data_IF_383030449756
#
_entry.id   IF_383030449756
#
_cell.length_a   1.000
_cell.length_b   1.000
_cell.length_c   1.000
_cell.angle_alpha   90.00
_cell.angle_beta   90.00
_cell.angle_gamma   90.00
#
_symmetry.space_group_name_H-M   'P 1'
#
loop_
_entity.id
_entity.type
_entity.pdbx_description
1 polymer ?
#
# COMPACT_ATOMS: atom_id res chain seq x y z
N UNK A 1 -9.23 64.38 -27.92
CA UNK A 1 -10.59 63.08 -28.34
C UNK A 1 -9.70 61.78 -28.55
N UNK A 2 -8.79 61.98 -29.25
CA UNK A 2 -7.94 60.47 -29.55
C UNK A 2 -7.28 60.15 -28.34
N UNK A 3 -6.81 60.71 -27.26
CA UNK A 3 -6.35 60.16 -26.35
C UNK A 3 -7.07 59.52 -25.37
N UNK A 4 -8.39 60.08 -24.85
CA UNK A 4 -9.68 59.90 -24.20
C UNK A 4 -10.33 58.40 -25.15
N UNK A 5 -10.04 58.42 -26.29
CA UNK A 5 -10.78 57.00 -27.04
C UNK A 5 -9.77 55.83 -26.60
N UNK A 6 -8.51 56.47 -26.69
CA UNK A 6 -7.19 55.02 -26.67
C UNK A 6 -7.52 54.58 -25.02
N UNK A 7 -7.56 55.56 -24.37
CA UNK A 7 -7.59 55.28 -23.13
C UNK A 7 -9.13 54.41 -22.62
N UNK A 8 -10.24 54.59 -23.06
CA UNK A 8 -11.29 53.32 -23.13
C UNK A 8 -11.19 52.26 -23.74
N UNK A 9 -10.16 52.44 -24.78
CA UNK A 9 -10.42 51.08 -25.64
C UNK A 9 -9.28 50.16 -24.68
N UNK A 10 -8.40 50.12 -24.24
CA UNK A 10 -7.35 49.88 -23.32
C UNK A 10 -8.03 49.10 -21.90
N UNK A 11 -8.91 50.40 -21.21
CA UNK A 11 -10.07 49.74 -20.41
C UNK A 11 -11.38 48.66 -20.88
N UNK A 12 -11.58 48.88 -21.87
CA UNK A 12 -12.31 48.09 -22.09
C UNK A 12 -11.92 46.80 -22.94
N UNK A 13 -10.39 46.55 -23.21
CA UNK A 13 -9.61 45.00 -23.67
C UNK A 13 -9.13 44.38 -22.31
N UNK A 14 -8.69 45.54 -20.89
CA UNK A 14 -8.61 44.56 -19.92
C UNK A 14 -9.61 43.93 -19.14
N UNK A 15 -11.20 44.70 -18.97
CA UNK A 15 -12.12 44.37 -18.69
C UNK A 15 -12.59 42.74 -19.21
N UNK A 16 -12.56 43.07 -20.65
CA UNK A 16 -13.07 41.90 -21.73
C UNK A 16 -11.68 40.57 -21.11
N UNK A 17 -10.60 40.47 -21.25
CA UNK A 17 -9.29 40.09 -20.79
C UNK A 17 -9.92 39.32 -19.35
N UNK A 18 -10.66 39.77 -18.26
CA UNK A 18 -10.85 39.35 -17.42
C UNK A 18 -12.11 38.31 -16.93
N UNK A 19 -13.22 39.47 -17.70
CA UNK A 19 -14.45 38.66 -18.45
C UNK A 19 -13.91 36.72 -18.90
N UNK A 20 -13.11 37.15 -19.84
CA UNK A 20 -12.27 35.71 -19.95
C UNK A 20 -12.03 35.38 -18.87
N UNK A 21 -10.97 35.37 -18.33
CA UNK A 21 -10.70 34.59 -17.07
C UNK A 21 -11.95 34.52 -16.22
N UNK A 22 -12.25 35.18 -15.85
CA UNK A 22 -13.66 34.59 -14.85
C UNK A 22 -14.75 33.78 -15.39
N UNK A 23 -14.81 33.24 -17.04
CA UNK A 23 -15.52 32.66 -17.71
C UNK A 23 -14.87 31.37 -17.93
N UNK A 24 -13.58 31.09 -17.96
CA UNK A 24 -12.44 30.18 -17.83
C UNK A 24 -12.68 29.22 -16.65
N UNK A 25 -12.79 30.63 -15.51
CA UNK A 25 -12.80 29.63 -13.92
C UNK A 25 -13.92 28.95 -13.87
N UNK A 26 -14.94 29.83 -14.19
CA UNK A 26 -16.65 29.25 -13.76
C UNK A 26 -16.86 28.29 -14.46
N UNK A 27 -15.92 27.74 -15.95
CA UNK A 27 -16.10 26.26 -16.49
C UNK A 27 -15.21 25.77 -15.86
N UNK A 28 -14.36 26.00 -15.58
CA UNK A 28 -13.17 25.14 -14.83
C UNK A 28 -14.10 24.46 -13.64
N UNK A 29 -14.55 25.58 -12.69
CA UNK A 29 -15.04 25.50 -11.64
C UNK A 29 -16.72 24.30 -11.50
N UNK A 30 -17.30 25.00 -12.59
CA UNK A 30 -18.72 23.99 -12.90
C UNK A 30 -17.92 22.31 -13.46
N UNK A 31 -16.93 22.27 -14.56
CA UNK A 31 -16.17 20.81 -14.54
C UNK A 31 -16.15 20.37 -13.66
N UNK A 32 -15.16 21.45 -12.64
CA UNK A 32 -14.89 20.44 -11.14
C UNK A 32 -15.97 20.07 -10.50
N UNK A 33 -17.71 20.73 -10.05
CA UNK A 33 -18.53 20.26 -9.63
C UNK A 33 -19.11 19.58 -10.09
N UNK A 34 -19.14 18.95 -11.19
CA UNK A 34 -20.18 18.08 -12.43
C UNK A 34 -19.07 16.75 -11.89
N UNK A 35 -17.92 17.09 -11.86
CA UNK A 35 -16.57 15.78 -11.71
C UNK A 35 -17.20 14.97 -10.53
N UNK A 36 -17.77 15.95 -9.12
CA UNK A 36 -18.32 15.60 -8.10
C UNK A 36 -19.65 14.83 -8.07
N UNK A 37 -20.26 14.28 -9.20
CA UNK A 37 -21.58 13.37 -8.69
C UNK A 37 -21.39 12.49 -7.85
N UNK A 38 -23.15 12.21 -7.58
CA UNK A 38 -22.52 10.61 -6.59
C UNK A 38 -22.13 9.49 -7.06
N UNK A 39 -21.94 9.56 -8.32
CA UNK A 39 -21.58 8.16 -9.26
C UNK A 39 -19.86 8.26 -9.38
N UNK A 40 -19.56 9.40 -9.22
CA UNK A 40 -18.05 9.22 -9.26
C UNK A 40 -17.54 8.94 -8.01
N UNK A 41 -18.24 9.48 -6.95
CA UNK A 41 -17.83 9.23 -5.54
C UNK A 41 -17.72 7.67 -5.32
N UNK A 42 -19.20 6.80 -6.25
CA UNK A 42 -19.45 5.58 -5.37
C UNK A 42 -18.06 5.03 -6.26
N UNK A 43 -17.85 4.88 -7.44
CA UNK A 43 -16.11 4.61 -8.15
C UNK A 43 -14.89 4.53 -7.26
N UNK A 44 -14.70 5.69 -6.55
CA UNK A 44 -13.49 5.53 -6.01
C UNK A 44 -13.88 4.67 -4.51
N UNK A 45 -15.31 4.71 -3.91
CA UNK A 45 -15.47 3.70 -2.38
C UNK A 45 -15.51 2.43 -3.21
N UNK A 46 -16.02 2.04 -4.43
CA UNK A 46 -15.66 1.03 -5.00
C UNK A 46 -14.15 0.23 -5.15
N UNK A 47 -13.70 1.35 -5.52
CA UNK A 47 -11.93 0.59 -5.06
C UNK A 47 -11.32 0.73 -3.97
N UNK A 48 -12.03 1.49 -2.86
CA UNK A 48 -11.64 1.15 -1.84
C UNK A 48 -12.09 -0.44 -1.06
N UNK A 49 -13.26 -0.48 -1.92
CA UNK A 49 -14.59 -1.70 -1.47
C UNK A 49 -13.20 -3.18 -1.78
N UNK A 50 -13.18 -2.63 -3.05
CA UNK A 50 -12.33 -3.81 -3.71
C UNK A 50 -10.55 -3.97 -3.03
N UNK A 51 -10.17 -2.87 -2.51
CA UNK A 51 -9.16 -3.29 -2.14
C UNK A 51 -8.77 -3.82 -0.82
N UNK A 52 -10.03 -3.66 -0.13
CA UNK A 52 -10.09 -3.47 1.46
C UNK A 52 -10.78 -5.63 1.25
N UNK A 53 -11.18 -6.34 0.18
CA UNK A 53 -11.43 -7.45 -0.05
C UNK A 53 -10.50 -8.37 -0.41
N UNK A 54 -9.64 -7.64 -1.02
CA UNK A 54 -8.43 -8.23 -2.20
C UNK A 54 -7.40 -8.20 -0.40
N UNK A 55 -6.95 -7.31 0.08
CA UNK A 55 -6.34 -7.38 1.41
C UNK A 55 -6.60 -8.49 3.08
N UNK A 56 -7.84 -8.74 2.74
CA UNK A 56 -8.43 -9.76 3.37
C UNK A 56 -7.84 -11.21 2.66
N UNK A 57 -8.01 -11.37 1.51
CA UNK A 57 -8.09 -12.53 0.73
C UNK A 57 -6.23 -12.91 0.76
N UNK A 58 -5.48 -12.10 0.95
CA UNK A 58 -4.26 -12.00 0.58
C UNK A 58 -3.62 -12.17 1.93
N UNK A 59 -4.38 -11.41 2.57
CA UNK A 59 -3.75 -11.74 3.79
C UNK A 59 -4.06 -12.96 4.82
N UNK A 60 -4.96 -13.81 4.16
CA UNK A 60 -4.99 -15.11 4.64
C UNK A 60 -4.17 -16.07 3.53
N UNK A 61 -4.09 -15.70 2.43
CA UNK A 61 -3.31 -16.72 1.74
C UNK A 61 -1.76 -16.98 2.23
N UNK A 62 -1.05 -16.00 2.47
CA UNK A 62 -0.03 -15.21 2.95
C UNK A 62 0.20 -16.30 4.23
N UNK A 63 -0.92 -16.45 5.41
CA UNK A 63 -0.81 -16.59 6.44
C UNK A 63 -0.84 -18.39 6.13
N UNK A 64 -1.79 -19.05 5.03
CA UNK A 64 -1.28 -20.52 4.97
C UNK A 64 0.28 -20.53 3.95
N UNK A 65 0.46 -19.82 3.81
CA UNK A 65 2.08 -19.75 2.50
C UNK A 65 3.01 -19.74 3.96
N UNK A 66 2.78 -19.39 5.10
CA UNK A 66 3.96 -18.92 6.26
C UNK A 66 3.80 -20.36 6.67
N UNK A 67 2.41 -21.17 7.30
CA UNK A 67 2.74 -22.21 7.23
C UNK A 67 3.24 -23.29 6.17
N UNK A 68 2.62 -23.55 5.40
CA UNK A 68 3.23 -24.68 4.52
C UNK A 68 5.04 -24.36 4.47
N UNK A 69 5.64 -23.19 4.15
CA UNK A 69 6.89 -22.87 4.48
C UNK A 69 7.72 -23.69 5.84
N UNK A 70 6.95 -23.18 6.81
CA UNK A 70 7.19 -24.33 8.86
C UNK A 70 7.07 -25.52 7.62
N UNK A 71 6.47 -26.03 7.63
CA UNK A 71 6.25 -27.29 6.99
C UNK A 71 6.94 -28.43 5.87
N UNK A 72 7.67 -27.23 5.39
CA UNK A 72 8.55 -27.25 4.09
C UNK A 72 10.06 -27.25 4.78
N UNK A 73 10.35 -26.96 6.35
CA UNK A 73 11.76 -26.98 6.80
C UNK A 73 12.12 -25.59 6.61
N UNK A 74 11.48 -24.74 5.77
CA UNK A 74 11.71 -23.21 6.29
C UNK A 74 11.10 -22.07 7.03
N UNK A 75 11.75 -22.29 8.00
CA UNK A 75 11.26 -21.54 9.02
C UNK A 75 11.53 -20.01 9.43
N UNK A 76 12.45 -19.80 8.29
CA UNK A 76 13.01 -18.29 8.33
C UNK A 76 12.36 -17.65 7.05
N UNK A 77 11.65 -17.84 5.96
CA UNK A 77 10.53 -18.09 5.05
C UNK A 77 9.38 -17.69 5.66
N UNK A 78 8.97 -18.89 6.28
CA UNK A 78 7.87 -18.21 7.26
C UNK A 78 7.44 -17.00 8.26
N UNK A 79 9.01 -16.96 8.92
CA UNK A 79 8.73 -15.50 9.47
C UNK A 79 8.53 -14.09 8.32
N UNK A 80 9.06 -14.24 7.36
CA UNK A 80 9.39 -13.44 5.90
C UNK A 80 7.61 -13.12 5.77
N UNK A 81 6.68 -14.45 5.56
CA UNK A 81 5.85 -14.30 5.14
C UNK A 81 4.68 -13.63 6.48
N UNK A 82 4.98 -14.13 7.53
CA UNK A 82 4.26 -13.33 8.76
C UNK A 82 4.44 -12.29 8.97
N UNK A 83 5.35 -11.74 8.80
CA UNK A 83 5.72 -10.12 8.51
C UNK A 83 5.03 -9.09 7.10
N UNK A 84 4.88 -9.69 6.17
CA UNK A 84 4.01 -9.64 4.93
C UNK A 84 2.45 -9.88 5.30
N UNK A 85 2.18 -10.99 6.14
CA UNK A 85 1.15 -10.98 6.18
C UNK A 85 0.41 -10.11 7.25
N UNK A 86 1.32 -9.30 8.26
CA UNK A 86 1.18 -8.16 9.24
C UNK A 86 1.42 -6.84 8.58
N UNK A 87 1.95 -6.77 7.44
CA UNK A 87 1.94 -5.49 6.10
C UNK A 87 0.40 -5.74 5.57
N UNK A 88 -0.01 -6.87 5.09
CA UNK A 88 -1.86 -6.82 4.75
C UNK A 88 -3.08 -5.97 5.75
N UNK A 89 -2.43 -6.37 7.07
CA UNK A 89 -3.28 -5.51 8.32
C UNK A 89 -3.28 -4.34 8.42
N UNK A 90 -1.69 -3.71 8.47
CA UNK A 90 -1.57 -2.22 8.25
C UNK A 90 -2.20 -1.59 7.16
N UNK A 91 -2.03 -2.55 5.75
CA UNK A 91 -3.22 -1.79 4.47
C UNK A 91 -4.19 -1.92 5.09
N UNK A 92 -5.06 -3.10 5.66
CA UNK A 92 -6.82 -3.12 6.15
C UNK A 92 -6.82 -2.03 7.21
N UNK A 93 -5.79 -1.29 7.88
CA UNK A 93 -5.98 -0.33 8.94
C UNK A 93 -6.13 0.93 8.11
N UNK A 94 -5.46 0.92 7.44
CA UNK A 94 -4.81 2.19 6.41
C UNK A 94 -6.49 2.76 5.93
N UNK A 95 -6.88 1.38 5.08
CA UNK A 95 -8.01 1.31 4.53
C UNK A 95 -9.36 1.68 4.88
N UNK A 96 -9.15 1.60 5.98
CA UNK A 96 -10.39 1.49 7.22
C UNK A 96 -10.56 2.83 7.77
N UNK A 97 -9.29 3.54 7.98
CA UNK A 97 -9.41 5.25 8.53
C UNK A 97 -10.37 6.26 7.11
N UNK A 98 -10.77 5.48 6.26
CA UNK A 98 -11.22 5.83 4.88
C UNK A 98 -13.02 5.20 5.50
N UNK A 99 -13.03 4.76 6.24
CA UNK A 99 -14.51 3.76 6.13
C UNK A 99 -15.61 4.87 6.53
N UNK A 100 -15.47 5.54 7.99
CA UNK A 100 -16.22 6.33 8.39
C UNK A 100 -16.46 7.73 7.96
N UNK A 101 -16.04 7.86 7.30
CA UNK A 101 -16.27 9.37 6.11
C UNK A 101 -16.79 9.12 4.56
N UNK A 102 -16.89 7.50 4.22
CA UNK A 102 -17.30 7.14 2.96
C UNK A 102 -18.92 6.18 3.23
N UNK A 103 -19.05 6.08 4.78
CA UNK A 103 -20.35 5.40 5.34
C UNK A 103 -20.16 3.59 4.57
N UNK A 104 -18.80 3.35 4.62
CA UNK A 104 -18.74 2.12 3.62
C UNK A 104 -18.91 0.49 4.30
N UNK A 105 -19.53 -0.39 4.14
CA UNK A 105 -19.85 -1.58 4.83
C UNK A 105 -19.10 -2.52 4.84
N UNK A 106 -19.41 -3.67 5.30
CA UNK A 106 -18.28 -4.65 5.37
C UNK A 106 -18.40 -5.30 4.32
N UNK A 107 -16.90 -5.73 3.88
CA UNK A 107 -16.67 -6.48 2.83
C UNK A 107 -16.15 -7.96 3.29
N UNK A 108 -16.63 -8.95 2.33
CA UNK A 108 -16.34 -10.04 2.03
C UNK A 108 -15.08 -10.56 1.26
N UNK A 109 -14.27 -11.74 2.03
CA UNK A 109 -12.48 -11.17 0.88
C UNK A 109 -13.24 -11.82 -0.50
N UNK A 110 -12.07 -11.49 -1.84
CA UNK A 110 -12.35 -11.76 -2.74
C UNK A 110 -12.13 -13.11 -3.07
N UNK A 111 -12.62 -14.15 -3.68
CA UNK A 111 -12.92 -15.25 -4.17
C UNK A 111 -11.28 -15.78 -4.66
N UNK A 112 -10.36 -16.96 -3.71
CA UNK A 112 -9.39 -17.01 -4.43
C UNK A 112 -9.09 -18.92 -4.75
N UNK A 113 -8.44 -18.41 -5.87
CA UNK A 113 -8.69 -19.52 -6.70
C UNK A 113 -7.69 -20.66 -5.42
N UNK A 114 -7.74 -22.21 -5.54
CA UNK A 114 -5.99 -22.84 -4.46
C UNK A 114 -5.41 -22.35 -4.92
N UNK A 115 -4.35 -22.51 -4.08
CA UNK A 115 -2.98 -22.58 -3.69
C UNK A 115 -2.35 -23.49 -4.82
N UNK A 116 -0.68 -23.48 -5.11
CA UNK A 116 -0.24 -24.51 -6.23
C UNK A 116 -0.17 -25.82 -4.79
N UNK A 117 0.52 -26.93 -4.93
CA UNK A 117 0.78 -27.84 -3.94
C UNK A 117 2.19 -27.75 -3.72
N UNK A 118 2.86 -26.94 -4.80
CA UNK A 118 4.47 -27.02 -4.65
C UNK A 118 4.88 -25.28 -3.43
N UNK A 119 5.27 -25.00 -2.75
CA UNK A 119 5.52 -24.06 -2.13
C UNK A 119 6.03 -22.97 -2.93
N UNK A 120 7.19 -23.53 -4.06
CA UNK A 120 8.02 -22.50 -4.88
C UNK A 120 7.00 -21.83 -5.64
N UNK A 121 5.97 -22.55 -6.14
CA UNK A 121 4.81 -22.25 -7.67
C UNK A 121 3.86 -21.25 -6.62
N UNK A 122 3.31 -21.81 -5.56
CA UNK A 122 2.83 -20.84 -4.57
C UNK A 122 3.05 -19.42 -4.29
N UNK A 123 4.34 -19.29 -4.06
CA UNK A 123 5.26 -18.14 -3.69
C UNK A 123 5.42 -17.59 -4.87
N UNK A 124 5.75 -18.05 -5.95
CA UNK A 124 5.86 -17.37 -7.16
C UNK A 124 4.09 -16.73 -8.37
N UNK A 125 3.63 -17.79 -7.72
CA UNK A 125 1.65 -17.02 -8.17
C UNK A 125 1.13 -16.06 -6.85
N UNK A 126 1.82 -15.84 -5.63
CA UNK A 126 1.74 -14.58 -4.79
C UNK A 126 2.56 -13.94 -5.05
N UNK A 127 3.71 -13.67 -5.34
CA UNK A 127 4.11 -13.00 -6.07
C UNK A 127 3.70 -11.97 -7.46
N UNK A 128 3.46 -12.87 -8.23
CA UNK A 128 2.66 -12.30 -9.59
C UNK A 128 1.08 -11.82 -9.22
N UNK A 129 0.07 -12.26 -8.55
CA UNK A 129 -0.74 -11.42 -7.92
C UNK A 129 -0.54 -10.11 -6.90
N UNK A 130 0.68 -10.43 -6.28
CA UNK A 130 0.78 -9.37 -5.44
C UNK A 130 1.17 -7.15 -6.64
N UNK A 131 2.39 -7.99 -7.26
CA UNK A 131 2.75 -7.11 -8.51
C UNK A 131 1.71 -7.02 -9.29
N UNK A 132 0.99 -7.77 -9.80
CA UNK A 132 -0.10 -7.95 -10.63
C UNK A 132 -1.18 -6.69 -10.38
N UNK A 133 -1.60 -6.85 -8.78
CA UNK A 133 -2.32 -5.63 -8.41
C UNK A 133 -1.56 -4.80 -8.15
N UNK A 134 -0.16 -4.46 -7.90
CA UNK A 134 -0.02 -3.18 -7.84
C UNK A 134 0.33 -2.59 -9.10
N UNK A 135 0.69 -2.83 -10.33
CA UNK A 135 1.28 -2.27 -11.25
C UNK A 135 -0.34 -1.61 -12.35
N UNK A 136 -1.40 -2.58 -11.81
CA UNK A 136 -2.25 -2.87 -12.64
C UNK A 136 -3.67 -1.41 -11.70
N UNK A 137 -4.87 -2.54 -10.80
CA UNK A 137 -5.41 -1.70 -9.95
C UNK A 137 -5.31 -0.74 -9.41
N UNK A 138 -3.70 -0.78 -8.70
CA UNK A 138 -3.32 0.20 -7.20
C UNK A 138 -3.40 1.45 -7.96
N UNK A 139 -2.35 1.09 -9.27
CA UNK A 139 -2.25 2.21 -10.02
C UNK A 139 -3.14 3.22 -10.61
N UNK A 140 -4.41 2.66 -11.13
CA UNK A 140 -5.44 3.01 -11.68
C UNK A 140 -6.57 3.62 -10.39
N UNK A 141 -6.83 3.10 -9.42
CA UNK A 141 -7.33 3.83 -8.28
C UNK A 141 -6.79 5.32 -8.34
N UNK A 142 -5.30 5.13 -7.64
CA UNK A 142 -4.46 6.33 -7.13
C UNK A 142 -5.07 7.45 -8.62
N UNK A 143 -4.69 6.99 -10.04
CA UNK A 143 -4.84 7.81 -10.83
C UNK A 143 -6.69 8.15 -10.84
N UNK A 144 -7.53 7.25 -10.31
CA UNK A 144 -8.80 7.30 -10.45
C UNK A 144 -9.12 8.71 -8.79
N UNK A 145 -8.50 8.43 -8.13
CA UNK A 145 -8.68 8.94 -6.82
C UNK A 145 -8.01 10.68 -7.26
N UNK A 146 -7.11 10.76 -7.51
CA UNK A 146 -6.57 11.79 -7.71
C UNK A 146 -7.66 12.77 -8.85
N UNK A 147 -7.66 11.75 -10.04
CA UNK A 147 -8.42 12.90 -10.97
C UNK A 147 -9.85 13.46 -10.07
N UNK A 148 -10.13 12.87 -9.50
CA UNK A 148 -11.73 13.27 -8.61
C UNK A 148 -11.37 14.01 -7.06
N UNK A 149 -10.25 14.52 -7.17
CA UNK A 149 -9.43 15.41 -5.73
C UNK A 149 -9.09 14.52 -4.39
N UNK A 150 -9.62 13.43 -4.24
CA UNK A 150 -9.57 12.58 -3.50
C UNK A 150 -7.54 11.97 -3.04
N UNK A 151 -6.86 13.18 -2.71
CA UNK A 151 -5.49 12.97 -2.57
C UNK A 151 -4.97 12.28 -1.80
N UNK A 152 -5.65 12.28 -0.72
CA UNK A 152 -5.33 11.29 0.54
C UNK A 152 -5.22 9.78 0.10
N UNK A 153 -6.49 9.19 -0.43
CA UNK A 153 -6.86 8.18 -1.32
C UNK A 153 -5.55 7.72 -2.33
N UNK A 154 -5.28 8.44 -3.15
CA UNK A 154 -4.52 8.59 -4.20
C UNK A 154 -3.00 7.97 -3.49
N UNK A 155 -2.53 8.97 -2.61
CA UNK A 155 -1.51 8.90 -1.98
C UNK A 155 -1.40 7.44 -1.05
N UNK A 156 -2.78 6.70 -0.60
CA UNK A 156 -2.64 5.43 0.35
C UNK A 156 -2.29 4.66 -0.73
N UNK A 157 -2.84 4.83 -1.66
CA UNK A 157 -2.97 3.28 -3.36
C UNK A 157 -1.58 3.91 -4.08
N UNK A 158 -0.61 4.73 -3.84
CA UNK A 158 0.67 5.06 -4.62
C UNK A 158 1.69 4.33 -3.36
N UNK A 159 1.19 4.36 -1.60
CA UNK A 159 1.99 3.91 -0.63
C UNK A 159 1.80 2.02 -0.59
N UNK A 160 0.45 1.72 -0.93
CA UNK A 160 0.29 0.26 -1.11
C UNK A 160 1.03 -0.41 -2.18
N UNK A 161 1.07 0.56 -3.43
CA UNK A 161 1.76 0.11 -4.84
C UNK A 161 3.44 -0.19 -4.48
N UNK A 162 3.75 0.81 -3.86
CA UNK A 162 5.53 0.47 -3.25
C UNK A 162 5.77 -0.68 -2.35
N UNK A 163 4.64 -0.97 -1.37
CA UNK A 163 4.85 -2.08 -0.57
C UNK A 163 4.77 -3.35 -1.33
N UNK A 164 3.56 -3.51 -1.69
CA UNK A 164 3.32 -4.77 -2.92
C UNK A 164 4.26 -4.79 -3.64
N UNK A 165 4.99 -4.35 -4.27
CA UNK A 165 5.83 -4.47 -5.27
C UNK A 165 7.51 -5.15 -4.91
N UNK A 166 7.35 -4.21 -3.31
CA UNK A 166 8.54 -4.90 -2.17
C UNK A 166 8.36 -6.58 -1.75
N UNK A 167 7.03 -6.53 -1.61
CA UNK A 167 6.22 -7.86 -1.15
C UNK A 167 6.29 -8.81 -2.32
N UNK A 168 5.81 -8.56 -3.84
CA UNK A 168 6.11 -9.38 -4.96
C UNK A 168 7.68 -9.65 -5.17
N UNK A 169 8.97 -8.78 -4.85
CA UNK A 169 9.99 -9.54 -5.26
C UNK A 169 10.67 -9.63 -4.57
N UNK A 170 10.26 -10.09 -2.88
CA UNK A 170 10.40 -11.29 -1.58
C UNK A 170 9.85 -12.37 -1.74
N UNK A 171 8.67 -12.54 -2.10
CA UNK A 171 7.99 -13.47 -2.54
C UNK A 171 8.30 -14.10 -3.64
N UNK A 172 9.13 -13.65 -4.93
CA UNK A 172 10.11 -14.29 -5.84
C UNK A 172 12.05 -14.66 -5.28
N UNK A 173 11.92 -14.07 -5.25
CA UNK A 173 13.61 -14.22 -4.05
C UNK A 173 13.28 -15.64 -2.85
N UNK A 174 12.03 -15.27 -2.31
CA UNK A 174 12.01 -16.91 -1.27
C UNK A 174 12.13 -18.36 -2.27
N UNK A 175 10.49 -17.87 -3.63
CA UNK A 175 10.55 -18.69 -4.51
C UNK A 175 11.86 -19.89 -5.15
N UNK A 176 13.03 -18.96 -5.31
CA UNK A 176 13.94 -19.04 -6.18
C UNK A 176 15.12 -19.73 -4.86
N UNK A 177 15.28 -19.74 -3.53
CA UNK A 177 16.01 -19.80 -2.10
C UNK A 177 17.16 -18.80 -2.33
N UNK A 178 16.40 -17.23 -2.87
CA UNK A 178 17.20 -16.59 -2.87
C UNK A 178 17.37 -15.19 -1.87
N UNK A 179 16.55 -15.69 -0.75
CA UNK A 179 16.26 -14.84 -0.14
C UNK A 179 17.38 -14.19 0.82
N UNK A 180 17.11 -12.87 0.22
CA UNK A 180 18.23 -11.66 0.98
C UNK A 180 19.18 -12.03 2.48
N UNK A 181 19.99 -11.84 2.37
CA UNK A 181 21.21 -12.55 3.31
C UNK A 181 21.06 -11.24 4.24
N UNK A 182 20.98 -11.26 5.39
CA UNK A 182 20.99 -10.21 6.61
C UNK A 182 20.14 -9.70 7.42
N UNK A 183 20.23 -9.07 8.31
CA UNK A 183 18.61 -8.90 9.19
C UNK A 183 17.25 -7.88 8.21
N UNK A 184 16.23 -8.04 8.65
CA UNK A 184 15.07 -7.80 7.87
C UNK A 184 14.40 -7.05 8.66
N UNK A 185 13.79 -5.89 8.63
CA UNK A 185 13.16 -5.37 9.49
C UNK A 185 11.82 -5.01 9.02
N UNK A 186 10.55 -4.48 9.48
CA UNK A 186 9.16 -4.50 8.78
C UNK A 186 8.88 -3.40 9.36
N UNK A 187 8.85 -2.25 8.84
CA UNK A 187 7.59 -1.24 9.28
C UNK A 187 6.23 -1.17 9.84
N UNK A 188 5.53 -1.40 10.84
CA UNK A 188 4.49 -1.62 11.57
C UNK A 188 3.06 -1.05 11.10
N UNK A 189 3.74 0.69 9.99
CA UNK A 189 2.98 1.40 10.12
C UNK A 189 2.47 1.31 8.60
N UNK A 190 3.45 0.48 7.49
CA UNK A 190 2.80 0.14 6.33
C UNK A 190 3.34 -0.85 5.61
N UNK A 191 3.86 -1.93 6.47
CA UNK A 191 4.34 -2.95 5.91
C UNK A 191 5.19 -3.41 5.31
N UNK A 192 6.31 -2.56 4.74
CA UNK A 192 7.53 -2.45 3.63
C UNK A 192 8.03 -3.18 4.63
N UNK A 193 8.95 -4.19 4.33
CA UNK A 193 10.08 -4.96 4.96
C UNK A 193 11.47 -4.37 3.85
N UNK A 194 12.32 -3.90 4.52
CA UNK A 194 13.54 -4.16 4.28
C UNK A 194 14.44 -4.57 4.60
N UNK A 195 15.84 -4.51 3.96
CA UNK A 195 17.27 -5.39 4.25
C UNK A 195 18.39 -4.66 4.39
N UNK A 196 19.15 -5.62 5.83
CA UNK A 196 20.26 -4.36 5.90
C UNK A 196 19.76 -3.48 6.57
N UNK A 197 20.74 -2.44 6.76
CA UNK A 197 20.39 -1.54 7.69
C UNK A 197 19.46 -0.46 8.01
N UNK A 198 18.19 -0.64 8.76
CA UNK A 198 17.41 0.36 8.83
C UNK A 198 17.67 2.08 8.58
N UNK A 199 16.52 2.56 7.50
CA UNK A 199 16.61 3.51 7.13
C UNK A 199 16.03 4.36 8.56
N UNK A 200 16.83 5.93 8.11
CA UNK A 200 16.15 6.59 9.24
C UNK A 200 14.65 7.30 9.37
N UNK A 201 14.51 6.96 8.21
CA UNK A 201 12.53 7.39 8.19
C UNK A 201 12.71 5.90 6.77
N UNK A 202 11.00 5.29 6.69
CA UNK A 202 10.43 4.53 6.27
C UNK A 202 10.68 5.68 5.34
N UNK A 203 10.50 4.83 3.33
CA UNK A 203 10.76 4.75 1.99
C UNK A 203 9.38 5.30 1.66
N UNK A 204 8.48 4.92 2.26
CA UNK A 204 7.18 4.65 1.84
C UNK A 204 6.04 5.51 3.09
N UNK A 205 5.92 5.61 3.81
CA UNK A 205 4.76 6.25 5.11
C UNK A 205 5.77 7.00 5.83
N UNK A 206 7.24 7.29 5.39
CA UNK A 206 8.04 8.50 6.44
C UNK A 206 7.83 8.18 7.95
N UNK A 207 7.56 7.47 8.27
CA UNK A 207 7.97 6.89 9.83
C UNK A 207 9.08 6.83 10.39
N UNK A 208 9.42 7.03 11.25
CA UNK A 208 10.53 7.33 12.16
C UNK A 208 11.37 5.45 12.19
N UNK A 209 12.71 5.18 11.44
CA UNK A 209 13.09 3.92 11.59
C UNK A 209 13.27 3.13 12.95
N UNK A 210 13.25 3.87 13.82
CA UNK A 210 13.43 3.05 15.21
C UNK A 210 12.49 2.24 15.26
N UNK A 211 10.57 2.78 14.79
CA UNK A 211 9.69 2.02 15.08
C UNK A 211 10.02 0.39 14.29
N UNK A 212 10.76 0.17 13.29
CA UNK A 212 10.51 -0.82 12.21
C UNK A 212 11.19 -2.10 13.34
N UNK A 213 10.18 -3.13 13.34
CA UNK A 213 10.50 -4.47 14.18
C UNK A 213 11.12 -5.58 13.36
N UNK A 214 12.03 -6.32 14.04
CA UNK A 214 12.49 -7.41 13.32
C UNK A 214 12.02 -8.71 13.03
N UNK A 215 12.25 -9.13 11.40
CA UNK A 215 11.51 -10.22 11.12
C UNK A 215 12.60 -11.54 11.50
N UNK A 216 12.48 -11.90 12.48
CA UNK A 216 12.97 -12.85 13.11
C UNK A 216 12.32 -14.66 12.76
N UNK A 217 12.81 -15.42 12.90
CA UNK A 217 11.96 -16.79 12.82
C UNK A 217 11.70 -16.64 14.44
N UNK A 218 10.60 -17.44 15.25
CA UNK A 218 10.98 -18.12 16.42
C UNK A 218 11.51 -19.24 16.70
N UNK A 219 12.52 -19.05 17.57
CA UNK A 219 13.33 -19.49 18.04
C UNK A 219 12.97 -21.20 18.42
N UNK A 220 13.95 -21.95 18.04
CA UNK A 220 12.95 -23.23 17.89
C UNK A 220 12.93 -23.89 19.55
N UNK A 221 11.95 -24.39 19.52
CA UNK A 221 11.64 -25.50 21.28
C UNK A 221 12.86 -25.79 21.39
N UNK A 222 14.34 -25.45 21.72
CA UNK A 222 15.60 -26.50 22.09
C UNK A 222 16.61 -25.34 22.65
N UNK A 223 16.48 -24.19 22.43
CA UNK A 223 17.68 -23.00 22.76
C UNK A 223 17.42 -22.33 24.23
N UNK A 224 16.56 -22.85 25.03
CA UNK A 224 16.46 -22.37 26.03
C UNK A 224 17.60 -22.77 27.59
N UNK A 225 18.25 -24.08 26.87
CA UNK A 225 19.19 -24.62 27.86
C UNK A 225 20.81 -23.48 28.08
N UNK A 226 20.63 -22.72 27.55
CA UNK A 226 22.33 -21.54 27.22
C UNK A 226 22.06 -20.57 28.73
N UNK A 227 20.92 -20.80 29.59
CA UNK A 227 20.61 -19.43 30.72
C UNK A 227 20.89 -20.41 31.82
N UNK A 228 21.96 -21.20 32.36
CA UNK A 228 22.41 -20.90 33.36
C UNK A 228 23.91 -20.95 33.98
N UNK A 229 23.86 -19.80 34.06
CA UNK A 229 25.18 -19.23 34.68
C UNK A 229 25.48 -20.23 36.13
N UNK A 230 26.77 -20.71 36.15
CA UNK A 230 27.04 -21.16 37.47
C UNK A 230 27.53 -19.77 38.19
N UNK A 231 26.26 -19.84 39.06
CA UNK A 231 26.45 -18.91 40.48
C UNK A 231 27.86 -19.91 41.18
N UNK A 232 29.11 -18.78 41.59
CA UNK A 232 29.97 -19.12 41.80
C UNK A 232 30.47 -19.76 43.71
N UNK A 233 31.34 -20.73 43.32
CA UNK A 233 32.13 -21.23 44.63
C UNK A 233 33.45 -20.39 44.70
N UNK A 234 33.45 -19.61 45.53
CA UNK A 234 34.50 -19.40 46.32
C UNK A 234 33.70 -18.41 48.04
#
# INVERSE_FOLDING_TARGET
METIVLLVAVVAGLVALELLGMHAYRRYRARRQAAFTRENVGAVYDDLQAARARCLAEKRAIVLLADAARSAGRPEDGAVLDALAAGERAHLVALEAFRGPLHAESVEPEPRSPQPSSLDDALRAAAGRLDGWSTGPCREAAARARVRGYRDIAKLYRQLQEVEQAAAHLCLDLAEGARPSGLLSSCPACGLIVTGRRPAFCTVCTKPGFEFEDVEAPAAPGDASAALKPEGAA
#
